data_IF_938219687789
#
_entry.id   IF_938219687789
#
_cell.length_a   1.000
_cell.length_b   1.000
_cell.length_c   1.000
_cell.angle_alpha   90.00
_cell.angle_beta   90.00
_cell.angle_gamma   90.00
#
_symmetry.space_group_name_H-M   'P 1'
#
loop_
_entity.id
_entity.type
_entity.pdbx_description
1 polymer ?
#
# COMPACT_ATOMS: atom_id res chain seq x y z
N UNK A 1 -10.47 10.89 -20.90
CA UNK A 1 -9.91 10.09 -19.63
C UNK A 1 -8.64 10.11 -19.92
N UNK A 2 -7.51 10.33 -18.73
CA UNK A 2 -6.61 10.13 -18.35
C UNK A 2 -6.00 9.16 -18.71
N UNK A 3 -5.03 8.39 -19.32
CA UNK A 3 -4.42 7.63 -19.75
C UNK A 3 -3.80 6.30 -19.32
N UNK A 4 -2.80 7.58 -18.30
CA UNK A 4 -2.08 6.95 -17.25
C UNK A 4 -2.79 7.37 -15.95
N UNK A 5 -1.69 6.96 -14.85
CA UNK A 5 -1.31 7.39 -13.45
C UNK A 5 -1.10 8.88 -13.44
N UNK A 6 -1.60 9.84 -12.65
CA UNK A 6 -0.87 10.83 -12.01
C UNK A 6 -0.66 10.91 -10.66
N UNK A 7 -0.54 9.87 -10.04
CA UNK A 7 0.17 9.24 -8.70
C UNK A 7 0.59 7.86 -8.52
N UNK A 8 1.12 7.62 -7.64
CA UNK A 8 2.30 6.74 -7.37
C UNK A 8 2.13 6.34 -6.31
N UNK A 9 1.80 5.66 -5.17
CA UNK A 9 1.85 5.39 -4.11
C UNK A 9 3.13 4.20 -3.42
N UNK A 10 3.95 4.64 -2.83
CA UNK A 10 4.73 3.66 -2.45
C UNK A 10 5.12 3.50 -1.18
N UNK A 11 4.42 2.63 -0.13
CA UNK A 11 4.82 2.35 1.30
C UNK A 11 5.62 1.09 1.78
N UNK A 12 6.19 1.43 2.44
CA UNK A 12 7.35 0.50 2.86
C UNK A 12 7.17 -0.01 4.18
N UNK A 13 7.18 -1.20 4.47
CA UNK A 13 6.72 -1.54 5.92
C UNK A 13 8.02 -2.98 5.77
N UNK A 14 7.83 -2.76 7.48
CA UNK A 14 8.97 -3.52 8.33
C UNK A 14 8.52 -4.33 9.01
N UNK A 15 8.16 -5.91 8.22
CA UNK A 15 7.35 -6.82 9.56
C UNK A 15 7.99 -6.63 11.16
N UNK A 16 7.33 -6.92 11.82
CA UNK A 16 7.76 -7.61 13.14
C UNK A 16 8.10 -8.70 12.98
N UNK A 17 8.85 -9.52 14.32
CA UNK A 17 9.80 -10.39 14.45
C UNK A 17 8.65 -11.73 13.96
N UNK A 18 8.76 -12.91 13.01
CA UNK A 18 7.35 -14.00 12.77
C UNK A 18 6.56 -13.21 12.51
N UNK A 19 6.07 -12.12 12.02
CA UNK A 19 4.92 -11.45 11.54
C UNK A 19 4.76 -11.27 9.88
N UNK A 20 5.88 -11.92 9.38
CA UNK A 20 6.15 -11.26 7.98
C UNK A 20 5.00 -12.04 6.60
N UNK A 21 4.43 -13.11 7.02
CA UNK A 21 3.70 -13.62 6.04
C UNK A 21 2.40 -13.29 6.39
N UNK A 22 1.77 -12.87 8.07
CA UNK A 22 0.50 -12.23 8.25
C UNK A 22 0.26 -10.72 7.51
N UNK A 23 1.49 -10.21 7.51
CA UNK A 23 2.03 -9.05 7.00
C UNK A 23 1.36 -9.20 5.77
N UNK A 24 2.07 -9.89 4.84
CA UNK A 24 2.13 -10.02 3.62
C UNK A 24 0.41 -10.10 3.37
N UNK A 25 0.16 -11.20 3.92
CA UNK A 25 -1.35 -11.55 3.46
C UNK A 25 -2.32 -10.16 3.95
N UNK A 26 -1.82 -9.43 4.63
CA UNK A 26 -3.23 -8.01 4.98
C UNK A 26 -2.66 -6.98 3.91
N UNK A 27 -1.71 -6.90 3.52
CA UNK A 27 -0.81 -6.14 2.18
C UNK A 27 -1.44 -7.40 1.16
N UNK A 28 -1.88 -7.81 0.81
CA UNK A 28 -2.43 -8.81 -0.47
C UNK A 28 -3.78 -8.12 -0.61
N UNK A 29 -4.68 -8.20 0.34
CA UNK A 29 -6.21 -7.96 1.07
C UNK A 29 -6.28 -6.61 0.49
N UNK A 30 -5.36 -5.56 1.25
CA UNK A 30 -5.45 -4.44 0.90
C UNK A 30 -5.12 -3.88 -1.02
N UNK A 31 -4.25 -4.17 -1.32
CA UNK A 31 -3.95 -4.62 -2.52
C UNK A 31 -4.96 -4.84 -3.73
N UNK A 32 -5.87 -5.84 -3.16
CA UNK A 32 -6.88 -6.85 -3.70
C UNK A 32 -8.17 -5.46 -3.67
N UNK A 33 -8.19 -4.44 -3.14
CA UNK A 33 -9.43 -3.76 -2.77
C UNK A 33 -9.01 -2.40 -3.70
N UNK A 34 -7.57 -1.78 -3.44
CA UNK A 34 -7.01 -1.13 -4.10
C UNK A 34 -7.15 -1.21 -5.64
N UNK A 35 -7.02 -2.09 -5.99
CA UNK A 35 -7.28 -2.46 -7.67
C UNK A 35 -8.45 -2.44 -8.13
N UNK A 36 -9.91 -2.22 -6.90
CA UNK A 36 -10.97 -2.32 -7.20
C UNK A 36 -11.37 -1.04 -6.89
N UNK A 37 -11.21 -0.34 -6.29
CA UNK A 37 -11.19 1.04 -6.02
C UNK A 37 -11.28 1.97 -7.33
N UNK A 38 -12.47 2.93 -7.09
CA UNK A 38 -12.21 3.66 -8.36
C UNK A 38 -11.01 4.84 -8.67
N UNK A 39 -10.92 5.08 -9.88
CA UNK A 39 -9.24 5.62 -10.59
C UNK A 39 -8.45 4.95 -9.53
N UNK A 40 -7.98 3.50 -9.19
CA UNK A 40 -6.92 3.01 -9.33
C UNK A 40 -6.49 2.53 -10.51
N UNK A 41 -5.39 2.47 -11.00
CA UNK A 41 -4.53 1.94 -12.70
C UNK A 41 -4.50 0.32 -12.04
N UNK A 42 -3.96 0.04 -10.46
CA UNK A 42 -3.52 -1.00 -10.24
C UNK A 42 -2.53 -1.10 -8.69
N UNK A 43 -2.74 -1.99 -8.22
CA UNK A 43 -2.09 -1.86 -6.72
C UNK A 43 -1.38 -3.89 -6.77
N UNK A 44 0.01 -3.97 -6.22
CA UNK A 44 0.95 -5.07 -6.35
C UNK A 44 1.38 -4.82 -4.77
N UNK A 45 1.58 -5.59 -4.25
CA UNK A 45 3.12 -6.03 -3.08
C UNK A 45 4.08 -6.98 -3.36
N UNK A 46 5.41 -5.85 -3.28
CA UNK A 46 6.57 -6.77 -3.81
C UNK A 46 7.44 -6.90 -2.28
N UNK A 47 8.67 -7.62 -2.74
CA UNK A 47 9.93 -7.54 -1.72
C UNK A 47 10.74 -6.57 -2.69
N UNK A 48 11.58 -5.94 -1.88
CA UNK A 48 12.99 -4.94 -2.35
C UNK A 48 13.91 -6.19 -2.44
N UNK A 49 14.58 -5.24 -3.38
CA UNK A 49 16.35 -5.94 -4.05
C UNK A 49 17.10 -5.72 -2.74
N UNK A 50 16.69 -4.33 -2.41
CA UNK A 50 17.74 -3.56 -1.86
C UNK A 50 17.61 -3.93 -0.11
N UNK A 51 16.43 -4.35 0.06
CA UNK A 51 16.41 -4.80 1.62
C UNK A 51 14.97 -6.26 1.84
N UNK A 52 15.97 -7.33 1.75
CA UNK A 52 15.28 -8.36 1.73
C UNK A 52 14.29 -8.93 2.87
N UNK A 53 14.49 -7.48 4.14
CA UNK A 53 13.38 -7.98 5.39
C UNK A 53 12.18 -7.29 4.99
N UNK A 54 12.14 -6.04 4.00
CA UNK A 54 10.91 -4.78 3.80
C UNK A 54 10.19 -5.62 2.78
N UNK A 55 8.75 -5.37 2.98
CA UNK A 55 7.26 -5.38 2.19
C UNK A 55 7.17 -4.24 1.19
N UNK A 56 6.61 -4.14 0.23
CA UNK A 56 6.16 -2.84 -0.62
C UNK A 56 5.44 -2.68 -0.73
N UNK A 57 4.12 -2.07 -0.89
CA UNK A 57 3.04 -1.66 -1.90
C UNK A 57 2.79 -0.54 -2.74
N UNK A 58 3.22 -0.69 -3.99
CA UNK A 58 2.93 -0.04 -4.92
C UNK A 58 1.31 0.15 -5.41
N UNK A 59 1.03 1.14 -5.43
CA UNK A 59 -0.37 1.20 -6.08
C UNK A 59 -0.11 3.05 -7.44
N UNK A 60 -1.13 2.47 -8.25
CA UNK A 60 -1.55 3.86 -8.92
C UNK A 60 -2.31 4.12 -9.03
N UNK A 61 -2.74 5.74 -9.61
CA UNK A 61 -4.11 6.35 -9.24
C UNK A 61 -3.98 7.48 -10.51
N UNK A 62 -5.18 7.93 -10.08
CA UNK A 62 -6.25 9.04 -11.52
C UNK A 62 -5.58 10.20 -10.84
N UNK A 63 -5.88 9.97 -9.67
CA UNK A 63 -5.61 11.46 -8.92
C UNK A 63 -5.39 11.33 -7.41
N UNK A 64 -4.61 12.42 -6.85
CA UNK A 64 -4.56 12.39 -5.16
C UNK A 64 -6.08 12.14 -4.51
N UNK A 65 -6.95 12.98 -4.88
CA UNK A 65 -8.15 12.46 -4.48
C UNK A 65 -8.68 10.90 -4.32
N UNK A 66 -8.38 10.53 -5.64
CA UNK A 66 -8.83 9.11 -5.41
C UNK A 66 -8.10 8.30 -4.40
N UNK A 67 -6.34 8.48 -4.23
CA UNK A 67 -5.70 8.02 -3.46
C UNK A 67 -6.42 8.14 -1.99
N UNK A 68 -6.56 9.36 -1.58
CA UNK A 68 -6.73 10.00 -0.20
C UNK A 68 -8.09 9.35 0.19
N UNK A 69 -8.99 9.53 -0.59
CA UNK A 69 -9.94 8.69 -0.77
C UNK A 69 -10.06 6.98 0.24
N UNK A 70 -9.37 6.11 -0.74
CA UNK A 70 -8.87 4.99 -0.49
C UNK A 70 -7.81 5.11 1.10
N UNK A 71 -7.21 5.78 1.05
CA UNK A 71 -6.20 6.10 2.48
C UNK A 71 -7.26 5.97 3.21
N UNK A 72 -8.35 6.76 3.48
CA UNK A 72 -8.81 6.91 4.94
C UNK A 72 -9.79 5.54 5.07
N UNK A 73 -10.59 4.96 3.72
CA UNK A 73 -10.80 4.00 4.07
C UNK A 73 -10.23 2.43 4.55
N UNK A 74 -8.73 2.52 3.73
CA UNK A 74 -7.59 1.64 4.45
C UNK A 74 -7.12 1.96 6.42
N UNK A 75 -7.24 2.86 6.43
CA UNK A 75 -7.14 3.30 8.11
C UNK A 75 -7.83 3.24 8.73
N UNK A 76 -9.30 3.22 8.14
CA UNK A 76 -10.64 2.66 8.96
C UNK A 76 -10.27 1.12 9.50
N UNK A 77 -9.56 0.37 8.25
CA UNK A 77 -10.19 -0.57 8.49
C UNK A 77 -8.43 -1.27 9.33
N UNK A 78 -7.30 -0.87 8.59
CA UNK A 78 -6.75 -1.31 9.15
C UNK A 78 -6.62 -1.05 10.73
N UNK A 79 -6.90 -0.14 11.34
CA UNK A 79 -7.28 0.14 12.69
C UNK A 79 -8.22 -0.88 13.33
N UNK A 80 -9.21 -0.91 12.78
CA UNK A 80 -10.06 -2.56 12.98
C UNK A 80 -9.08 -3.98 13.29
N UNK A 81 -8.28 -4.18 11.97
CA UNK A 81 -7.83 -5.37 11.72
C UNK A 81 -6.18 -5.58 12.48
N UNK A 82 -6.05 -4.16 13.08
CA UNK A 82 -4.35 -4.43 14.02
C UNK A 82 -3.37 -4.25 13.06
N UNK A 83 -3.33 -3.65 11.89
CA UNK A 83 -2.42 -3.60 11.08
C UNK A 83 -1.24 -3.76 11.77
N UNK A 84 -1.15 -2.61 12.67
CA UNK A 84 -0.20 -2.00 13.35
C UNK A 84 1.02 -3.15 14.51
N UNK A 85 -0.20 -3.97 14.81
CA UNK A 85 0.25 -4.83 15.31
C UNK A 85 1.44 -5.89 14.74
N UNK A 86 1.12 -5.75 13.63
CA UNK A 86 2.29 -6.66 12.11
C UNK A 86 3.71 -5.83 11.93
N UNK A 87 3.94 -4.65 12.48
CA UNK A 87 4.91 -4.24 12.33
C UNK A 87 5.66 -3.59 13.41
N UNK A 88 7.19 -3.93 12.95
CA UNK A 88 8.47 -3.70 13.66
C UNK A 88 8.74 -2.04 14.00
N UNK A 89 8.29 -1.45 13.45
CA UNK A 89 8.30 -0.12 13.22
C UNK A 89 7.27 0.76 12.38
N UNK A 90 7.71 1.72 12.69
CA UNK A 90 6.82 3.29 11.09
C UNK A 90 6.71 2.79 9.96
N UNK A 91 5.13 2.53 9.00
CA UNK A 91 5.50 2.59 7.63
C UNK A 91 6.18 3.79 6.87
N UNK A 92 6.94 3.62 6.14
CA UNK A 92 7.08 4.77 4.96
C UNK A 92 6.50 5.05 4.24
N UNK A 93 5.72 6.13 3.74
CA UNK A 93 4.83 6.18 2.92
C UNK A 93 5.97 7.66 1.62
N UNK A 94 5.41 7.40 0.57
CA UNK A 94 6.09 8.36 -0.56
C UNK A 94 4.95 7.71 -1.99
N UNK A 95 4.71 9.51 -2.28
CA UNK A 95 4.06 10.15 -3.21
C UNK A 95 5.03 10.34 -4.45
N UNK A 96 5.21 9.37 -5.16
CA UNK A 96 5.53 10.12 -6.71
C UNK A 96 4.58 10.51 -8.01
N UNK A 97 5.09 11.64 -8.49
CA UNK A 97 4.64 11.65 -9.52
C UNK A 97 4.89 11.20 -10.92
N UNK A 98 4.33 11.09 -12.13
CA UNK A 98 5.42 10.33 -13.13
C UNK A 98 5.30 11.66 -14.48
N UNK A 99 6.33 11.72 -14.58
CA UNK A 99 6.90 12.58 -15.89
C UNK A 99 6.20 12.72 -17.32
#
# INVERSE_FOLDING_TARGET
>A
MEEHAVVLDVSRYQPAPGKRDDLLAQMKKIAGRASKAEGCFGAQVCTSNSDSGVLVAVSRWKSPQALDSFARDVATAAARDKLTDLLGGRAQHEHLTPL
#
